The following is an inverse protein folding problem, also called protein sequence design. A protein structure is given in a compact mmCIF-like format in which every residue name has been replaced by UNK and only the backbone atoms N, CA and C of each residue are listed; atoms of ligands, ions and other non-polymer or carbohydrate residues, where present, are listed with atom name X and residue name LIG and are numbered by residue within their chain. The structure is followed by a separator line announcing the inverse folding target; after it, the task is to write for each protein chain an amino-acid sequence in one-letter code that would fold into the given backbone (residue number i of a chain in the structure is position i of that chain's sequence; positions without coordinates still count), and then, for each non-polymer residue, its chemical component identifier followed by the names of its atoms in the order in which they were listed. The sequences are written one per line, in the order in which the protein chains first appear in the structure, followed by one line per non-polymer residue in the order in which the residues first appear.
data_IF_273038282473
#
_entry.id   IF_273038282473
#
_cell.length_a   1.000
_cell.length_b   1.000
_cell.length_c   1.000
_cell.angle_alpha   90.00
_cell.angle_beta   90.00
_cell.angle_gamma   90.00
#
_symmetry.space_group_name_H-M   'P 1'
#
loop_
_entity.id
_entity.type
_entity.pdbx_description
1 polymer ?
#
# COMPACT_ATOMS: atom_id res chain seq x y z
N UNK A 1 -85.72 -18.32 1.66
CA UNK A 1 -85.30 -17.12 0.66
C UNK A 1 -84.31 -16.55 1.15
N UNK A 2 -83.00 -16.78 1.19
CA UNK A 2 -82.18 -15.84 0.98
C UNK A 2 -81.57 -14.79 1.91
N UNK A 3 -80.51 -14.47 2.52
CA UNK A 3 -79.30 -14.95 2.10
C UNK A 3 -77.94 -14.66 2.86
N UNK A 4 -76.79 -14.95 2.79
CA UNK A 4 -75.72 -15.10 3.40
C UNK A 4 -74.55 -14.48 3.20
N UNK A 5 -74.09 -12.98 4.40
CA UNK A 5 -73.35 -12.25 3.86
C UNK A 5 -72.39 -12.58 5.00
N UNK A 6 -71.10 -13.02 4.53
CA UNK A 6 -69.62 -13.07 5.59
C UNK A 6 -69.12 -11.50 5.30
N UNK A 7 -68.94 -11.23 6.31
CA UNK A 7 -67.84 -10.07 6.44
C UNK A 7 -66.74 -10.52 7.21
N UNK A 8 -65.29 -10.23 6.44
CA UNK A 8 -64.21 -10.85 6.68
C UNK A 8 -63.64 -9.72 8.01
N UNK A 9 -63.39 -10.24 9.03
CA UNK A 9 -62.18 -9.38 10.05
C UNK A 9 -60.66 -9.94 9.39
N UNK A 10 -59.89 -8.54 9.26
CA UNK A 10 -59.00 -8.32 8.62
C UNK A 10 -57.64 -7.71 9.68
N UNK A 11 -56.70 -7.77 10.26
CA UNK A 11 -56.09 -7.16 11.07
C UNK A 11 -55.13 -6.62 10.74
N UNK A 12 -54.92 -5.59 10.52
CA UNK A 12 -53.57 -4.63 9.91
C UNK A 12 -52.20 -5.17 10.87
N UNK A 13 -51.54 -6.05 10.02
CA UNK A 13 -49.99 -6.08 11.17
C UNK A 13 -49.39 -5.12 10.13
N UNK A 14 -48.67 -3.64 11.13
CA UNK A 14 -47.47 -3.42 10.88
C UNK A 14 -46.64 -3.84 11.19
N UNK A 15 -45.86 -4.90 9.97
CA UNK A 15 -44.82 -4.95 10.18
C UNK A 15 -43.73 -4.13 9.87
N UNK A 16 -43.40 -2.86 10.76
CA UNK A 16 -42.34 -2.21 11.31
C UNK A 16 -40.74 -3.41 10.68
N UNK A 17 -40.42 -3.47 9.77
CA UNK A 17 -39.23 -3.77 9.40
C UNK A 17 -38.52 -2.17 10.06
N UNK A 18 -37.89 -2.79 11.11
CA UNK A 18 -36.56 -1.55 11.66
C UNK A 18 -35.44 -2.25 11.09
N UNK A 19 -35.06 -2.02 9.67
CA UNK A 19 -34.11 -2.27 8.84
C UNK A 19 -32.97 -1.58 10.22
N UNK A 20 -32.88 -2.10 11.25
CA UNK A 20 -31.42 -1.77 11.84
C UNK A 20 -30.26 -2.22 10.83
N UNK A 21 -29.57 -1.50 10.11
CA UNK A 21 -28.22 -1.20 9.35
C UNK A 21 -27.35 -2.21 10.49
N UNK A 22 -27.14 -3.76 10.40
CA UNK A 22 -25.96 -3.89 11.57
C UNK A 22 -24.81 -3.26 10.43
N UNK A 23 -24.40 -2.43 11.71
CA UNK A 23 -22.90 -1.81 11.43
C UNK A 23 -22.40 -2.85 12.11
N UNK A 24 -21.87 -3.48 10.60
CA UNK A 24 -20.69 -5.31 11.03
C UNK A 24 -19.45 -4.22 11.78
N UNK A 25 -18.99 -4.57 13.05
CA UNK A 25 -17.90 -4.11 13.47
C UNK A 25 -16.72 -3.95 12.34
N UNK A 26 -16.58 -2.73 12.49
CA UNK A 26 -15.56 -2.34 11.72
C UNK A 26 -14.30 -2.57 12.52
N UNK A 27 -13.55 -3.56 11.55
CA UNK A 27 -12.19 -4.03 12.42
C UNK A 27 -11.22 -3.30 12.90
N UNK A 28 -11.17 -2.81 14.30
CA UNK A 28 -10.21 -1.27 14.27
C UNK A 28 -8.72 -1.43 14.13
N UNK A 29 -7.79 -0.82 13.57
CA UNK A 29 -6.60 -0.59 13.88
C UNK A 29 -5.68 0.43 14.35
N UNK A 30 -4.65 0.07 15.02
CA UNK A 30 -3.66 1.20 15.17
C UNK A 30 -1.75 1.04 14.78
N UNK A 31 -1.59 1.78 13.97
CA UNK A 31 -0.44 1.07 13.45
C UNK A 31 0.22 2.29 12.50
N UNK A 32 1.31 2.29 12.67
CA UNK A 32 2.38 3.51 11.82
C UNK A 32 2.19 3.45 10.23
N UNK A 33 2.11 4.21 9.52
CA UNK A 33 1.75 4.88 8.11
C UNK A 33 3.08 5.17 7.38
N UNK A 34 3.45 4.22 6.30
CA UNK A 34 4.41 5.35 5.12
C UNK A 34 3.66 5.30 4.73
N UNK A 35 3.62 6.58 3.23
CA UNK A 35 3.23 6.63 1.96
C UNK A 35 4.54 6.98 0.98
N UNK A 36 3.94 5.98 -0.52
CA UNK A 36 4.85 6.59 -1.47
C UNK A 36 4.03 6.51 -2.43
N UNK A 37 4.31 7.52 -3.68
CA UNK A 37 3.44 7.69 -4.93
C UNK A 37 4.34 6.90 -5.79
N UNK A 38 4.01 5.96 -6.33
CA UNK A 38 4.30 5.06 -7.86
C UNK A 38 4.67 5.62 -8.89
N UNK A 39 3.56 6.88 -9.43
CA UNK A 39 3.37 7.85 -10.23
C UNK A 39 4.53 9.29 -10.04
N UNK A 40 4.77 9.68 -11.01
CA UNK A 40 5.38 10.59 -10.90
C UNK A 40 4.87 12.02 -10.07
N UNK A 41 5.37 12.60 -9.31
CA UNK A 41 4.78 14.06 -8.78
C UNK A 41 4.41 13.60 -7.09
N UNK A 42 4.20 14.53 -6.73
CA UNK A 42 3.26 14.72 -5.44
C UNK A 42 2.01 14.57 -5.63
N UNK A 43 1.15 13.92 -4.65
CA UNK A 43 -0.14 14.12 -4.28
C UNK A 43 -0.24 14.57 -3.16
N UNK A 44 -0.49 15.87 -3.52
CA UNK A 44 -0.70 16.83 -2.20
C UNK A 44 -2.27 16.82 -1.67
N UNK A 45 -2.02 17.20 -0.41
CA UNK A 45 -3.60 16.81 0.54
C UNK A 45 -4.60 16.37 0.31
N UNK A 46 -4.28 15.02 0.47
CA UNK A 46 -5.40 14.09 0.92
C UNK A 46 -5.76 13.77 2.21
N UNK A 47 -6.75 13.93 2.36
CA UNK A 47 -7.53 13.75 4.24
C UNK A 47 -7.44 13.19 4.11
N UNK A 48 -7.90 12.02 5.17
CA UNK A 48 -8.23 10.94 5.98
C UNK A 48 -8.71 11.15 7.41
N UNK A 49 -9.68 10.18 7.77
CA UNK A 49 -9.90 10.34 9.23
C UNK A 49 -9.34 9.01 10.12
N UNK A 50 -9.03 9.74 11.02
CA UNK A 50 -7.49 9.22 12.18
C UNK A 50 -8.11 9.85 13.46
N UNK A 51 -8.99 8.83 14.69
CA UNK A 51 -9.12 9.32 15.62
C UNK A 51 -10.09 10.41 15.90
N UNK A 52 -10.98 10.14 14.82
CA UNK A 52 -11.98 10.66 14.96
C UNK A 52 -12.00 12.62 13.98
N UNK A 53 -10.47 12.61 13.78
CA UNK A 53 -10.17 14.08 13.40
C UNK A 53 -9.96 13.89 11.99
N UNK A 54 -10.12 14.84 11.10
CA UNK A 54 -9.06 14.79 9.87
C UNK A 54 -7.74 15.30 9.83
N UNK A 55 -7.45 14.45 9.52
CA UNK A 55 -5.67 14.70 8.64
C UNK A 55 -5.76 14.66 7.48
N UNK A 56 -4.75 15.49 7.11
CA UNK A 56 -3.85 15.58 5.72
C UNK A 56 -2.85 14.83 5.82
N UNK A 57 -2.00 14.76 4.63
CA UNK A 57 -1.48 13.83 4.63
C UNK A 57 -0.26 14.46 2.74
N UNK A 58 0.90 14.74 2.14
CA UNK A 58 1.53 14.46 1.22
C UNK A 58 1.73 13.35 0.73
N UNK A 59 2.10 12.77 -0.47
CA UNK A 59 2.16 11.54 -1.01
C UNK A 59 3.19 11.74 -1.97
N UNK A 60 4.26 11.45 -2.02
CA UNK A 60 6.06 11.77 -2.94
C UNK A 60 6.75 10.59 -3.42
N UNK A 61 6.78 10.70 -4.53
CA UNK A 61 7.20 9.92 -5.85
C UNK A 61 8.59 9.66 -5.77
N UNK A 62 9.49 10.51 -4.92
CA UNK A 62 11.03 10.24 -4.83
C UNK A 62 11.61 9.73 -3.45
N UNK A 63 10.75 9.87 -2.32
CA UNK A 63 11.31 9.26 -1.26
C UNK A 63 10.14 8.78 -0.69
N UNK A 64 9.85 7.84 0.46
CA UNK A 64 8.84 7.63 1.94
C UNK A 64 8.60 8.77 2.17
N UNK A 65 7.30 9.19 2.42
CA UNK A 65 6.91 9.60 3.87
C UNK A 65 7.48 9.58 5.06
N UNK A 66 7.41 10.67 5.99
CA UNK A 66 7.77 10.68 7.38
C UNK A 66 6.77 9.89 7.69
N UNK A 67 7.04 8.56 8.66
CA UNK A 67 6.00 7.82 8.99
C UNK A 67 4.59 8.32 9.67
N UNK A 68 3.71 7.94 10.00
CA UNK A 68 2.67 9.26 10.47
C UNK A 68 2.02 7.88 11.43
N UNK A 69 1.14 8.06 13.00
CA UNK A 69 0.21 6.84 13.51
C UNK A 69 -1.15 7.36 13.08
N UNK A 70 -1.90 6.19 12.53
CA UNK A 70 -3.05 6.04 12.11
C UNK A 70 -4.02 5.03 13.05
N UNK A 71 -5.03 5.35 13.72
CA UNK A 71 -5.95 4.77 14.67
C UNK A 71 -7.10 5.19 14.36
N UNK A 72 -7.71 3.96 13.55
CA UNK A 72 -9.17 3.60 12.54
C UNK A 72 -9.59 2.85 12.17
N UNK A 73 -10.70 2.77 11.74
CA UNK A 73 -11.41 1.67 10.89
C UNK A 73 -9.80 0.79 9.80
N UNK A 74 -10.49 -0.62 9.89
CA UNK A 74 -9.35 -1.11 8.96
C UNK A 74 -9.25 -0.27 7.19
N UNK A 75 -10.40 -0.45 7.20
CA UNK A 75 -10.82 -0.10 5.70
C UNK A 75 -10.39 2.11 6.00
N UNK A 76 -9.40 2.21 5.58
CA UNK A 76 -8.85 3.37 5.28
C UNK A 76 -9.44 3.62 4.25
N UNK A 77 -10.30 5.18 4.05
CA UNK A 77 -10.48 6.13 3.21
C UNK A 77 -9.70 7.38 2.90
N UNK A 78 -9.26 7.47 1.77
CA UNK A 78 -8.35 8.83 1.56
C UNK A 78 -9.66 9.49 1.11
N UNK A 79 -9.42 10.71 1.10
CA UNK A 79 -10.84 11.94 -0.19
C UNK A 79 -10.06 13.48 -0.15
N UNK A 80 -10.56 14.09 -1.15
CA UNK A 80 -10.89 15.52 -1.03
C UNK A 80 -11.35 16.25 -0.57
N UNK A 81 -11.18 17.15 0.06
CA UNK A 81 -12.15 18.30 0.41
C UNK A 81 -12.46 19.34 -0.34
N UNK A 82 -13.80 19.60 -1.01
CA UNK A 82 -14.09 20.81 -1.45
C UNK A 82 -15.11 21.72 -0.56
N UNK A 83 -14.33 22.58 -0.76
CA UNK A 83 -15.53 23.86 -0.04
C UNK A 83 -16.85 24.20 -0.77
N UNK A 84 -17.83 23.90 -0.25
CA UNK A 84 -19.06 24.48 -0.59
C UNK A 84 -19.74 25.37 -0.26
N UNK A 85 -20.13 26.64 -1.50
CA UNK A 85 -20.90 27.84 -0.93
C UNK A 85 -22.21 27.53 0.10
N UNK A 86 -22.20 28.31 1.20
CA UNK A 86 -23.68 27.76 1.99
C UNK A 86 -23.64 26.88 2.67
N UNK A 87 -22.92 25.73 2.92
CA UNK A 87 -22.45 24.37 3.75
C UNK A 87 -21.32 24.98 4.93
N UNK A 88 -22.05 24.47 6.37
CA UNK A 88 -20.74 24.55 7.73
C UNK A 88 -19.52 23.65 6.99
N UNK A 89 -19.74 22.62 6.47
CA UNK A 89 -18.39 21.21 6.61
C UNK A 89 -18.61 21.21 4.85
N UNK A 90 -17.04 21.47 4.88
CA UNK A 90 -16.32 20.56 3.51
C UNK A 90 -17.21 19.58 2.52
N UNK A 91 -17.59 19.26 1.49
CA UNK A 91 -17.97 18.60 0.34
C UNK A 91 -16.60 16.80 0.63
N UNK A 92 -16.53 16.11 1.33
CA UNK A 92 -15.70 15.26 1.02
C UNK A 92 -15.76 13.77 -0.02
N UNK A 93 -15.08 14.24 -1.11
CA UNK A 93 -15.01 13.14 -2.40
C UNK A 93 -13.95 12.01 -2.12
N UNK A 94 -13.89 10.98 -1.40
CA UNK A 94 -13.39 10.13 -1.73
C UNK A 94 -12.56 9.80 -2.82
N UNK A 95 -11.62 9.49 -3.01
CA UNK A 95 -10.29 9.03 -4.20
C UNK A 95 -9.36 7.83 -3.61
N UNK A 96 -9.15 7.49 -2.66
CA UNK A 96 -8.65 5.76 -2.49
C UNK A 96 -9.50 5.21 -1.05
N UNK A 97 -9.14 3.98 -1.43
CA UNK A 97 -9.80 3.11 -0.22
C UNK A 97 -8.48 1.73 0.15
N UNK A 98 -8.66 1.46 1.12
CA UNK A 98 -6.92 0.22 1.47
C UNK A 98 -7.79 0.01 2.59
N UNK A 99 -7.57 -1.33 2.73
CA UNK A 99 -7.51 -2.15 3.89
C UNK A 99 -6.66 -2.64 4.31
N UNK A 100 -6.29 -2.08 5.40
CA UNK A 100 -5.15 -2.22 6.19
C UNK A 100 -5.22 -4.07 6.75
N UNK A 101 -3.88 -4.27 7.37
CA UNK A 101 -3.80 -6.00 7.67
C UNK A 101 -3.75 -5.38 9.12
N UNK A 102 -4.90 -6.23 9.81
CA UNK A 102 -5.24 -6.08 10.99
C UNK A 102 -4.12 -6.45 12.71
N UNK A 103 -3.17 -6.49 11.97
CA UNK A 103 -1.97 -7.49 12.93
C UNK A 103 -0.57 -6.49 12.26
N UNK A 104 -0.77 -5.74 11.47
CA UNK A 104 0.91 -4.73 11.40
C UNK A 104 0.89 -3.96 12.31
N UNK A 105 1.78 -3.29 13.34
CA UNK A 105 2.50 -1.91 13.51
C UNK A 105 3.03 -1.24 12.28
N UNK A 106 3.34 -1.74 11.36
CA UNK A 106 4.03 -0.80 10.45
C UNK A 106 3.60 -1.15 9.05
N UNK A 107 2.96 -0.34 8.31
CA UNK A 107 2.74 -0.82 6.63
C UNK A 107 3.08 0.41 5.95
N UNK A 108 3.47 -0.05 4.52
CA UNK A 108 3.78 0.81 3.52
C UNK A 108 2.35 1.12 2.87
N UNK A 109 1.84 1.97 2.55
CA UNK A 109 0.85 2.13 1.59
C UNK A 109 1.67 3.11 0.39
N UNK A 110 1.35 1.95 -1.03
CA UNK A 110 2.10 2.64 -2.37
C UNK A 110 0.80 2.81 -2.94
N UNK A 111 0.49 3.87 -3.68
CA UNK A 111 -0.16 5.08 -4.14
C UNK A 111 -0.02 5.06 -6.00
N UNK A 112 -1.19 4.07 -7.07
CA UNK A 112 -0.98 4.32 -8.26
C UNK A 112 -2.00 4.98 -8.32
N UNK A 113 -2.12 5.61 -9.59
CA UNK A 113 -3.20 6.58 -10.45
C UNK A 113 -3.94 5.64 -11.14
N UNK A 114 -5.03 5.39 -10.64
CA UNK A 114 -5.75 4.74 -11.68
C UNK A 114 -5.96 5.83 -13.15
N UNK A 115 -5.20 5.15 -14.32
CA UNK A 115 -5.23 6.16 -15.50
C UNK A 115 -6.70 5.20 -16.99
N UNK A 116 -7.10 4.07 -15.94
CA UNK A 116 -8.50 4.45 -16.80
C UNK A 116 -9.70 5.37 -16.93
N UNK A 117 -9.65 6.35 -15.32
CA UNK A 117 -11.20 6.54 -15.10
C UNK A 117 -10.23 8.40 -14.96
N UNK A 118 -11.05 9.34 -15.24
CA UNK A 118 -10.72 10.62 -15.19
C UNK A 118 -11.00 11.03 -14.29
N UNK A 119 -11.76 11.06 -13.56
CA UNK A 119 -11.64 11.18 -12.13
C UNK A 119 -10.63 10.97 -10.75
N UNK A 120 -10.23 11.80 -10.35
CA UNK A 120 -9.32 11.22 -9.12
C UNK A 120 -9.08 10.29 -8.34
N UNK A 121 -8.64 9.31 -9.15
CA UNK A 121 -8.88 7.37 -8.26
C UNK A 121 -7.48 7.16 -7.86
N UNK A 122 -6.69 6.49 -6.85
CA UNK A 122 -5.74 6.05 -6.63
C UNK A 122 -6.24 4.01 -6.21
N UNK A 123 -5.38 3.72 -7.08
CA UNK A 123 -5.24 2.19 -6.58
C UNK A 123 -4.16 1.83 -5.02
N UNK A 124 -4.55 1.77 -4.27
CA UNK A 124 -3.93 1.96 -2.93
C UNK A 124 -3.33 0.05 -2.25
N UNK A 125 -1.79 -0.27 -2.41
CA UNK A 125 -1.45 -1.55 -2.06
C UNK A 125 -1.20 -1.23 -0.11
N UNK A 126 -1.11 -2.36 0.66
CA UNK A 126 -0.67 -1.51 1.56
C UNK A 126 0.19 -3.68 1.92
N UNK A 127 1.32 -2.98 2.44
CA UNK A 127 2.34 -3.78 2.49
C UNK A 127 3.14 -3.64 4.09
N UNK A 128 2.79 -4.90 4.91
CA UNK A 128 2.99 -4.86 6.25
C UNK A 128 4.72 -4.80 6.33
N UNK A 129 5.31 -4.18 7.23
CA UNK A 129 6.86 -4.17 7.13
C UNK A 129 6.86 -3.59 8.64
N UNK A 130 6.64 -4.61 9.22
CA UNK A 130 6.54 -4.82 10.72
C UNK A 130 8.24 -5.06 11.07
N UNK A 131 8.98 -4.40 11.66
CA UNK A 131 10.30 -4.94 12.35
C UNK A 131 10.91 -6.56 12.41
N UNK A 132 9.85 -7.29 13.17
CA UNK A 132 10.15 -8.75 13.00
C UNK A 132 10.60 -9.19 11.99
N UNK A 133 9.39 -8.58 10.84
CA UNK A 133 9.97 -9.25 9.41
C UNK A 133 10.67 -8.65 8.79
N UNK A 134 10.89 -7.69 8.67
CA UNK A 134 11.72 -6.49 8.09
C UNK A 134 12.76 -5.76 8.99
N UNK A 135 13.54 -6.49 9.80
CA UNK A 135 14.61 -5.98 10.60
C UNK A 135 15.58 -4.73 10.08
N UNK A 136 15.82 -4.17 11.09
CA UNK A 136 17.06 -3.18 10.56
C UNK A 136 18.04 -3.69 10.08
N UNK A 137 18.53 -3.05 8.88
CA UNK A 137 19.86 -3.18 8.28
C UNK A 137 19.14 -4.18 7.32
N UNK A 138 18.02 -4.31 6.75
CA UNK A 138 17.56 -5.60 5.84
C UNK A 138 16.85 -4.81 4.57
N UNK A 139 16.98 -5.91 3.69
CA UNK A 139 16.52 -5.17 2.68
C UNK A 139 15.44 -6.07 1.95
N UNK A 140 13.92 -5.48 1.83
CA UNK A 140 12.84 -5.74 1.22
C UNK A 140 12.78 -5.68 -0.55
N UNK A 141 12.63 -6.77 -1.05
CA UNK A 141 12.80 -7.26 -2.77
C UNK A 141 10.94 -7.41 -2.66
N UNK A 142 10.97 -7.04 -4.03
CA UNK A 142 9.78 -7.29 -4.61
C UNK A 142 9.93 -7.44 -5.55
N UNK A 143 9.68 -8.43 -6.09
CA UNK A 143 10.42 -9.26 -8.30
C UNK A 143 8.29 -8.59 -8.92
N UNK A 144 8.49 -7.04 -8.96
CA UNK A 144 7.03 -6.91 -10.14
C UNK A 144 7.21 -6.47 -11.34
N UNK A 145 7.95 -7.45 -12.16
CA UNK A 145 8.69 -7.31 -13.18
C UNK A 145 7.67 -8.95 -13.78
N UNK A 146 7.86 -9.02 -15.65
CA UNK A 146 6.41 -10.12 -15.81
C UNK A 146 7.68 -11.59 -15.74
N UNK A 147 8.64 -11.54 -15.35
CA UNK A 147 9.49 -12.34 -15.71
C UNK A 147 10.55 -12.66 -13.89
N UNK A 148 10.40 -14.40 -13.85
CA UNK A 148 11.61 -14.38 -12.84
C UNK A 148 13.72 -14.00 -12.66
N UNK A 149 13.70 -13.23 -11.42
CA UNK A 149 15.05 -12.49 -11.58
C UNK A 149 16.03 -13.67 -10.36
N UNK A 150 16.77 -13.24 -10.89
CA UNK A 150 18.12 -13.81 -9.77
C UNK A 150 19.01 -12.64 -9.45
N UNK A 151 18.93 -12.22 -8.00
CA UNK A 151 20.04 -11.48 -7.49
C UNK A 151 20.72 -11.56 -6.71
N UNK A 152 22.23 -10.62 -6.82
CA UNK A 152 23.23 -10.45 -6.16
C UNK A 152 23.11 -9.15 -5.22
N UNK A 153 22.87 -9.59 -3.86
CA UNK A 153 23.29 -8.05 -2.95
C UNK A 153 24.30 -8.70 -1.46
N UNK A 154 25.37 -7.91 -2.08
CA UNK A 154 26.54 -8.43 -1.11
C UNK A 154 27.13 -9.76 -1.69
N UNK A 155 26.91 -10.83 -0.72
CA UNK A 155 27.55 -12.43 -0.78
C UNK A 155 26.48 -13.16 -1.27
N UNK A 156 24.74 -12.63 -0.68
CA UNK A 156 23.72 -13.19 -0.66
C UNK A 156 23.28 -13.05 -2.44
N UNK A 157 22.91 -14.54 -2.63
CA UNK A 157 22.81 -15.02 -4.08
C UNK A 157 20.92 -15.39 -3.91
N UNK A 158 19.92 -15.24 -4.73
CA UNK A 158 18.52 -15.63 -4.58
C UNK A 158 18.17 -15.69 -6.12
N UNK A 159 16.96 -16.73 -6.28
CA UNK A 159 15.84 -16.43 -6.98
C UNK A 159 14.37 -15.90 -6.60
N UNK A 160 14.35 -15.28 -7.33
CA UNK A 160 12.57 -14.72 -7.02
C UNK A 160 11.72 -14.63 -7.99
N UNK A 161 11.02 -15.95 -8.37
CA UNK A 161 9.74 -15.95 -9.03
C UNK A 161 9.12 -14.63 -9.46
N UNK A 162 8.26 -14.07 -10.52
CA UNK A 162 7.36 -13.27 -10.78
C UNK A 162 6.31 -12.75 -9.64
N UNK A 163 5.96 -11.49 -9.63
CA UNK A 163 5.62 -11.12 -8.14
C UNK A 163 6.14 -11.45 -6.91
N UNK A 164 6.84 -12.55 -7.04
CA UNK A 164 7.64 -13.04 -5.62
C UNK A 164 8.36 -12.16 -4.33
N UNK A 165 8.67 -12.16 -3.24
CA UNK A 165 9.08 -11.65 -2.51
C UNK A 165 10.12 -12.01 -1.65
N UNK A 166 11.25 -11.46 -1.15
CA UNK A 166 12.30 -11.97 -0.43
C UNK A 166 12.49 -10.53 0.19
N UNK A 167 12.97 -11.05 1.77
CA UNK A 167 14.01 -10.34 2.91
C UNK A 167 15.37 -10.57 3.00
N UNK A 168 16.01 -9.78 2.76
CA UNK A 168 17.38 -10.26 2.77
C UNK A 168 18.42 -9.43 3.70
N UNK A 169 18.60 -10.09 4.80
CA UNK A 169 19.69 -9.39 6.00
C UNK A 169 21.26 -9.92 5.65
N UNK A 170 21.71 -8.98 5.35
CA UNK A 170 23.32 -9.15 5.21
C UNK A 170 24.12 -9.10 6.73
N UNK A 171 24.86 -10.02 6.79
CA UNK A 171 25.81 -10.05 8.05
C UNK A 171 26.94 -8.89 8.18
N UNK A 172 26.50 -7.93 8.14
CA UNK A 172 27.33 -6.70 8.02
C UNK A 172 26.83 -5.29 9.30
N UNK A 173 27.74 -5.57 10.20
CA UNK A 173 28.16 -4.79 11.15
C UNK A 173 28.18 -3.12 11.18
N UNK A 174 28.90 -2.75 9.87
CA UNK A 174 29.11 -1.74 9.40
C UNK A 174 28.76 -0.82 8.10
N UNK A 175 29.09 0.44 7.97
CA UNK A 175 28.66 1.29 7.03
C UNK A 175 29.76 0.82 5.70
N UNK A 176 29.12 -0.30 4.84
CA UNK A 176 29.63 -0.74 3.51
C UNK A 176 29.40 -0.20 2.27
N UNK A 177 29.81 -0.54 1.41
CA UNK A 177 30.00 -0.87 -0.14
C UNK A 177 29.32 -2.11 -0.46
N UNK A 178 28.44 -2.34 -1.29
CA UNK A 178 27.40 -3.92 -1.51
C UNK A 178 27.55 -3.64 -2.85
N UNK A 179 27.63 -5.19 -3.64
CA UNK A 179 27.65 -5.03 -5.05
C UNK A 179 26.27 -5.45 -5.25
N UNK A 180 25.25 -4.70 -6.08
CA UNK A 180 23.67 -5.41 -6.29
C UNK A 180 23.57 -5.92 -7.60
N UNK A 181 23.06 -6.73 -7.85
CA UNK A 181 22.94 -7.82 -9.55
C UNK A 181 21.53 -7.42 -9.51
N UNK A 182 20.91 -7.59 -11.02
CA UNK A 182 19.69 -8.25 -10.99
C UNK A 182 19.73 -8.84 -12.18
N UNK A 183 19.61 -10.54 -13.06
CA UNK A 183 19.54 -10.55 -13.93
C UNK A 183 18.50 -11.56 -14.30
N UNK A 184 17.64 -11.36 -15.49
CA UNK A 184 16.47 -12.03 -15.81
C UNK A 184 16.48 -13.32 -16.51
N UNK A 185 15.98 -14.36 -16.29
CA UNK A 185 15.85 -15.16 -17.13
C UNK A 185 15.37 -15.55 -18.62
N UNK A 186 15.94 -15.48 -19.64
CA UNK A 186 15.50 -15.82 -21.04
C UNK A 186 16.00 -17.34 -21.67
N UNK A 187 14.72 -17.55 -22.43
CA UNK A 187 15.01 -18.99 -23.13
C UNK A 187 16.20 -19.78 -22.13
N UNK A 188 16.19 -19.55 -20.47
CA UNK A 188 16.84 -20.88 -20.23
C UNK A 188 18.37 -20.23 -19.49
N UNK A 189 18.79 -18.84 -19.69
CA UNK A 189 19.95 -18.37 -20.25
C UNK A 189 19.89 -17.13 -18.89
N UNK A 190 20.41 -16.86 -17.68
CA UNK A 190 20.57 -15.53 -16.99
C UNK A 190 20.93 -14.81 -17.84
N UNK A 191 20.60 -13.72 -17.62
CA UNK A 191 21.05 -12.34 -18.61
C UNK A 191 21.04 -11.10 -17.74
N UNK A 192 22.15 -10.35 -17.42
CA UNK A 192 22.00 -9.17 -16.34
C UNK A 192 21.69 -7.88 -16.68
N UNK A 193 20.59 -8.05 -16.36
CA UNK A 193 19.59 -6.67 -16.27
C UNK A 193 20.13 -5.46 -15.84
N UNK A 194 21.12 -5.50 -14.50
CA UNK A 194 20.95 -4.38 -13.80
C UNK A 194 22.05 -5.00 -13.24
N UNK A 195 23.00 -3.77 -12.92
CA UNK A 195 24.09 -3.95 -12.04
C UNK A 195 24.64 -2.52 -11.31
N UNK A 196 24.77 -2.22 -10.08
CA UNK A 196 24.86 -1.09 -9.34
C UNK A 196 25.89 -1.61 -7.91
N UNK A 197 26.57 -0.32 -7.03
CA UNK A 197 27.15 -0.74 -6.20
C UNK A 197 26.73 0.25 -5.22
N UNK A 198 26.18 -0.50 -4.11
CA UNK A 198 25.31 0.46 -3.21
C UNK A 198 25.95 0.99 -1.75
N UNK A 199 25.79 1.78 -1.07
CA UNK A 199 26.42 2.02 0.20
C UNK A 199 25.05 1.22 1.28
N UNK A 200 25.63 0.14 2.10
CA UNK A 200 24.65 -0.75 3.12
C UNK A 200 24.97 0.67 4.49
N UNK A 201 23.39 0.09 4.57
CA UNK A 201 23.88 1.39 6.51
C UNK A 201 23.00 0.44 7.17
N UNK A 202 23.53 -0.28 8.32
CA UNK A 202 23.00 -1.39 9.47
C UNK A 202 21.45 -0.11 9.67
N UNK A 203 21.27 0.95 9.99
CA UNK A 203 20.53 1.45 10.65
C UNK A 203 19.23 1.86 9.57
N UNK A 204 19.53 1.09 8.07
CA UNK A 204 18.55 1.37 7.46
C UNK A 204 17.59 0.08 6.53
N UNK A 205 16.03 0.14 6.43
CA UNK A 205 15.66 -0.49 6.03
C UNK A 205 15.55 0.01 4.01
N UNK A 206 15.20 -1.17 3.31
CA UNK A 206 15.41 -0.48 1.86
C UNK A 206 14.62 -1.43 1.39
N UNK A 207 13.02 -0.86 0.62
CA UNK A 207 12.40 -1.58 -0.20
C UNK A 207 13.08 -1.25 -1.47
N UNK A 208 13.21 -2.37 -2.18
CA UNK A 208 13.95 -3.14 -3.69
C UNK A 208 12.16 -3.24 -4.37
N UNK A 209 12.45 -2.44 -5.31
CA UNK A 209 11.28 -3.09 -6.36
C UNK A 209 11.89 -3.52 -7.80
N UNK A 210 11.41 -4.39 -8.46
CA UNK A 210 12.52 -4.66 -9.73
C UNK A 210 11.08 -4.97 -10.91
N UNK A 211 11.72 -4.18 -11.87
CA UNK A 211 10.48 -3.62 -12.86
C UNK A 211 10.91 -4.22 -14.31
N UNK A 212 9.70 -4.33 -14.97
CA UNK A 212 9.95 -4.10 -16.67
C UNK A 212 10.72 -3.06 -16.66
N UNK A 213 12.14 -3.06 -17.55
CA UNK A 213 12.71 -1.58 -17.61
C UNK A 213 11.85 -1.02 -19.52
N UNK A 214 11.54 0.23 -19.65
CA UNK A 214 10.98 0.29 -20.53
C UNK A 214 12.19 0.82 -21.95
N UNK A 215 13.61 0.41 -21.43
CA UNK A 215 14.59 0.08 -22.19
C UNK A 215 14.90 -1.17 -22.67
N UNK A 216 15.02 -0.92 -24.48
CA UNK A 216 15.44 -2.06 -24.97
C UNK A 216 16.57 -2.44 -24.95
N UNK A 217 17.71 -1.58 -24.18
CA UNK A 217 19.08 -2.35 -23.63
C UNK A 217 19.29 -2.61 -22.65
N UNK A 218 18.52 -2.61 -21.39
CA UNK A 218 18.39 -3.02 -20.18
C UNK A 218 16.63 -3.32 -19.55
N UNK A 219 17.01 -4.61 -19.54
CA UNK A 219 15.24 -5.04 -19.34
C UNK A 219 14.85 -4.88 -18.12
N UNK A 220 15.27 -4.30 -16.71
CA UNK A 220 15.60 -4.63 -15.70
C UNK A 220 15.32 -2.88 -15.46
N UNK A 221 14.47 -2.22 -14.83
CA UNK A 221 14.91 -1.23 -13.67
C UNK A 221 14.39 -1.43 -12.33
N UNK A 222 15.17 -0.83 -11.53
CA UNK A 222 15.05 -1.16 -10.27
C UNK A 222 14.71 0.22 -9.51
N UNK A 223 13.78 0.43 -8.50
CA UNK A 223 13.77 1.43 -7.89
C UNK A 223 13.96 1.14 -6.47
N UNK A 224 14.42 1.74 -5.51
CA UNK A 224 15.16 1.90 -4.23
C UNK A 224 14.09 2.79 -3.21
N UNK A 225 13.83 2.47 -2.22
CA UNK A 225 13.34 3.62 -1.55
C UNK A 225 14.23 3.08 0.12
N UNK A 226 14.96 4.28 0.71
CA UNK A 226 15.45 3.96 2.47
C UNK A 226 14.69 4.81 2.94
N UNK A 227 14.93 3.32 4.98
CA UNK A 227 14.41 4.90 5.22
C UNK A 227 15.36 4.25 6.71
N UNK A 228 15.28 5.42 7.54
CA UNK A 228 16.10 5.21 8.56
C UNK A 228 15.47 4.74 9.58
N UNK A 229 15.91 3.60 10.53
CA UNK A 229 15.19 3.08 11.66
C UNK A 229 16.20 3.17 12.80
N UNK A 230 15.46 3.79 13.83
CA UNK A 230 16.40 4.59 15.19
C UNK A 230 16.85 2.96 16.00
N UNK A 231 17.85 3.07 16.94
CA UNK A 231 18.01 1.83 17.65
C UNK A 231 16.61 1.55 18.74
#
# INVERSE_FOLDING_TARGET
MCSLRYILILPVIVLTLSLQAQETPEDFVSLDLTTLSWDKGVVEDLGYVSDHEVETTDIYSRALSVPFHYSGPAQLTFFRETSVPGEDAPLRTPVANVNLPNKASEVLLIFMRNKQVEAERYNVIAIPRDKSSFPRGSYQIFNLSDFPVSGKMGDEIFKLDYHGKKVITLPLQEKTSIEVKFAQEEEGQWELGYSSIWSHYVNKRVNIFVLNSKDSVSPIDVRRFSEYVPE
#
